data_IF_310207182321
#
_entry.id   IF_310207182321
#
_cell.length_a   1.000
_cell.length_b   1.000
_cell.length_c   1.000
_cell.angle_alpha   90.00
_cell.angle_beta   90.00
_cell.angle_gamma   90.00
#
_symmetry.space_group_name_H-M   'P 1'
#
loop_
_entity.id
_entity.type
_entity.pdbx_description
1 polymer ?
#
# COMPACT_ATOMS: atom_id res chain seq x y z
N UNK A 1 -9.53 15.03 -15.26
CA UNK A 1 -7.88 14.33 -15.60
C UNK A 1 -7.26 16.06 -15.48
N UNK A 2 -5.59 15.74 -14.39
CA UNK A 2 -5.17 16.49 -14.31
C UNK A 2 -4.18 16.60 -15.13
N UNK A 3 -3.43 17.82 -16.60
CA UNK A 3 -2.47 17.73 -17.32
C UNK A 3 -1.75 19.03 -17.01
N UNK A 4 -0.50 19.02 -16.87
CA UNK A 4 0.34 20.24 -16.62
C UNK A 4 1.55 19.91 -17.57
N UNK A 5 1.35 20.79 -18.43
CA UNK A 5 2.51 21.32 -19.87
C UNK A 5 3.90 22.28 -19.21
N UNK A 6 5.24 21.66 -18.87
CA UNK A 6 6.34 22.36 -18.94
C UNK A 6 6.35 23.41 -20.40
N UNK A 7 6.87 24.55 -20.90
CA UNK A 7 7.35 24.91 -21.67
C UNK A 7 8.17 24.06 -23.12
N UNK A 8 8.20 23.91 -24.40
CA UNK A 8 8.78 23.01 -25.08
C UNK A 8 10.50 23.22 -24.69
N UNK A 9 10.84 21.91 -24.75
CA UNK A 9 12.60 22.03 -24.10
C UNK A 9 12.77 22.40 -22.84
N UNK A 10 11.86 22.54 -22.07
CA UNK A 10 12.38 22.91 -20.72
C UNK A 10 11.91 21.85 -19.77
N UNK A 11 12.26 21.21 -18.83
CA UNK A 11 11.85 20.41 -17.52
C UNK A 11 11.04 20.62 -17.18
N UNK A 12 9.80 19.44 -16.69
CA UNK A 12 8.64 19.50 -15.46
C UNK A 12 9.37 19.94 -14.13
N UNK A 13 8.96 21.36 -13.64
CA UNK A 13 9.59 21.88 -12.30
C UNK A 13 8.47 22.22 -11.28
N UNK A 14 8.96 21.57 -9.93
CA UNK A 14 7.74 21.24 -8.72
C UNK A 14 7.11 22.63 -8.51
N UNK A 15 7.14 24.23 -9.08
CA UNK A 15 6.58 25.25 -8.97
C UNK A 15 5.57 25.16 -10.71
N UNK A 16 5.70 24.34 -10.72
CA UNK A 16 4.66 23.72 -12.05
C UNK A 16 3.44 23.01 -11.53
N UNK A 17 3.41 22.64 -10.44
CA UNK A 17 2.68 21.54 -9.27
C UNK A 17 1.29 22.69 -9.09
N UNK A 18 0.15 23.00 -9.04
CA UNK A 18 -0.75 23.15 -8.66
C UNK A 18 -0.80 22.82 -6.25
N UNK A 19 -1.02 24.03 -6.11
CA UNK A 19 -0.82 24.13 -4.70
C UNK A 19 -0.95 23.48 -3.80
N UNK A 20 -2.59 22.29 -4.47
CA UNK A 20 -3.18 21.07 -3.45
C UNK A 20 -2.38 20.23 -3.63
N UNK A 21 -1.17 19.63 -4.06
CA UNK A 21 -0.29 18.91 -4.85
C UNK A 21 1.26 19.13 -4.37
N UNK A 22 1.56 20.69 -3.96
CA UNK A 22 2.25 20.93 -3.34
C UNK A 22 2.99 21.02 -1.93
N UNK A 23 1.45 21.24 -1.48
CA UNK A 23 1.06 21.33 -0.07
C UNK A 23 -0.09 20.45 0.52
N UNK A 24 -0.21 19.40 -0.71
CA UNK A 24 -1.24 18.43 -0.33
C UNK A 24 -0.89 17.69 0.53
N UNK A 25 -1.75 16.99 1.85
CA UNK A 25 -1.27 16.34 2.74
C UNK A 25 -1.07 14.95 1.89
N UNK A 26 0.43 14.57 2.15
CA UNK A 26 1.08 13.45 1.38
C UNK A 26 0.27 11.98 1.62
N UNK A 27 -0.89 12.13 0.99
CA UNK A 27 -1.19 10.29 0.66
C UNK A 27 -0.42 9.19 0.38
N UNK A 28 0.91 9.21 1.27
CA UNK A 28 1.64 7.78 1.18
C UNK A 28 1.73 7.85 1.68
N UNK A 29 1.72 6.53 2.67
CA UNK A 29 2.39 5.70 3.73
C UNK A 29 3.99 5.99 3.52
N UNK A 30 4.79 6.97 3.58
CA UNK A 30 5.97 7.10 3.81
C UNK A 30 6.31 6.93 5.06
N UNK A 31 7.42 5.97 5.17
CA UNK A 31 7.96 5.07 6.60
C UNK A 31 8.69 6.73 6.56
N UNK A 32 8.16 8.01 7.77
CA UNK A 32 9.00 8.61 7.83
C UNK A 32 10.07 7.76 8.38
N UNK A 33 11.79 8.46 8.12
CA UNK A 33 12.83 7.96 8.47
C UNK A 33 13.28 8.42 9.35
N UNK A 34 12.06 9.13 9.90
CA UNK A 34 12.74 9.76 11.49
C UNK A 34 11.60 9.28 12.11
N UNK A 35 10.48 8.17 11.80
CA UNK A 35 10.10 7.53 13.42
C UNK A 35 9.89 6.41 12.77
N UNK A 36 10.75 5.65 13.87
CA UNK A 36 11.09 4.53 14.04
C UNK A 36 10.86 3.30 12.47
N UNK A 37 12.34 2.70 12.55
CA UNK A 37 12.60 2.05 11.24
C UNK A 37 12.28 0.63 12.45
N UNK A 38 10.70 0.37 12.67
CA UNK A 38 10.56 -0.70 13.22
C UNK A 38 9.49 -1.23 11.79
N UNK A 39 10.90 -2.62 11.45
CA UNK A 39 10.84 -3.73 10.61
C UNK A 39 9.55 -4.29 10.53
N UNK A 40 9.28 -4.93 11.91
CA UNK A 40 8.22 -5.27 12.27
C UNK A 40 6.83 -4.77 12.04
N UNK A 41 6.57 -3.54 12.40
CA UNK A 41 5.64 -2.45 12.14
C UNK A 41 5.45 -2.12 11.03
N UNK A 42 6.19 -2.26 9.70
CA UNK A 42 6.32 -2.06 8.38
C UNK A 42 5.70 -3.56 7.94
N UNK A 43 6.27 -4.40 7.81
CA UNK A 43 6.17 -5.94 7.41
C UNK A 43 4.79 -6.60 7.84
N UNK A 44 4.14 -5.75 9.28
CA UNK A 44 2.93 -6.02 9.41
C UNK A 44 1.74 -5.27 8.87
N UNK A 45 1.70 -3.72 8.26
CA UNK A 45 1.15 -2.86 7.81
C UNK A 45 1.34 -3.45 6.04
N UNK A 46 2.24 -4.00 5.31
CA UNK A 46 2.41 -4.48 4.21
C UNK A 46 1.22 -5.80 4.12
N UNK A 47 1.85 -7.15 4.90
CA UNK A 47 1.24 -8.01 5.03
C UNK A 47 -0.36 -8.01 4.93
N UNK A 48 -0.85 -6.99 5.78
CA UNK A 48 -2.48 -6.76 6.18
C UNK A 48 -2.79 -6.19 4.86
N UNK A 49 -2.19 -5.36 4.64
CA UNK A 49 -2.54 -4.82 2.94
C UNK A 49 -2.44 -5.95 1.92
N UNK A 50 -1.51 -6.87 1.68
CA UNK A 50 -1.58 -7.77 0.99
C UNK A 50 -3.03 -8.81 0.68
N UNK A 51 -3.13 -9.51 1.96
CA UNK A 51 -3.83 -9.94 2.95
C UNK A 51 -5.37 -9.82 2.90
N UNK A 52 -5.51 -8.41 2.64
CA UNK A 52 -6.95 -7.59 2.91
C UNK A 52 -7.11 -7.21 1.32
N UNK A 53 -6.08 -7.53 0.50
CA UNK A 53 -6.27 -7.19 -1.32
C UNK A 53 -6.30 -8.66 -1.91
N UNK A 54 -5.87 -9.55 -1.47
CA UNK A 54 -6.48 -11.07 -2.01
C UNK A 54 -7.25 -11.64 -1.23
N UNK A 55 -7.81 -11.07 -0.30
CA UNK A 55 -9.51 -11.75 0.09
C UNK A 55 -10.43 -10.88 -0.56
N UNK A 56 -10.44 -9.32 -1.11
CA UNK A 56 -10.78 -8.68 -2.34
C UNK A 56 -11.35 -9.35 -3.55
N UNK A 57 -10.03 -9.59 -4.31
CA UNK A 57 -9.93 -10.20 -5.56
C UNK A 57 -10.33 -11.55 -5.39
N UNK A 58 -10.70 -12.08 -4.62
CA UNK A 58 -11.22 -13.35 -4.63
C UNK A 58 -12.45 -14.07 -4.04
N UNK A 59 -13.24 -12.42 -3.65
CA UNK A 59 -14.45 -12.75 -2.96
C UNK A 59 -14.74 -13.39 -1.38
N UNK A 60 -13.37 -12.93 -0.83
CA UNK A 60 -13.41 -14.12 0.33
C UNK A 60 -13.01 -15.22 0.29
N UNK A 61 -12.94 -16.13 -0.82
CA UNK A 61 -12.52 -17.07 -0.82
C UNK A 61 -10.84 -17.54 -0.40
N UNK A 62 -10.63 -17.79 0.98
CA UNK A 62 -9.07 -18.03 1.39
C UNK A 62 -8.14 -18.91 1.01
N UNK A 63 -8.41 -20.01 0.31
CA UNK A 63 -7.75 -21.31 -0.19
C UNK A 63 -7.60 -20.24 -1.65
N UNK A 64 -8.13 -19.77 -2.38
CA UNK A 64 -7.61 -19.11 -3.52
C UNK A 64 -6.76 -17.78 -3.51
N UNK A 65 -7.31 -17.01 -1.99
CA UNK A 65 -6.42 -15.78 -1.54
C UNK A 65 -5.11 -16.32 -1.23
N UNK A 66 -4.79 -17.50 -0.29
CA UNK A 66 -3.23 -18.21 -0.48
C UNK A 66 -2.55 -18.42 -1.26
N UNK A 67 -3.35 -19.03 -2.14
CA UNK A 67 -2.56 -19.24 -3.47
C UNK A 67 -2.22 -17.83 -4.07
N UNK A 68 -2.89 -16.65 -4.53
CA UNK A 68 -2.42 -15.90 -4.97
C UNK A 68 -1.09 -15.09 -4.05
N UNK A 69 -1.01 -15.09 -2.64
CA UNK A 69 -0.22 -14.62 -1.99
C UNK A 69 1.20 -15.63 -2.02
N UNK A 70 0.88 -17.16 -2.40
CA UNK A 70 1.76 -17.79 -2.66
C UNK A 70 2.28 -18.66 -1.29
N UNK A 71 1.12 -18.95 -0.36
CA UNK A 71 1.04 -19.14 0.63
C UNK A 71 0.36 -20.19 0.81
N UNK A 72 0.42 -21.14 2.13
CA UNK A 72 -0.69 -22.18 1.94
C UNK A 72 -2.02 -21.50 2.92
N UNK A 73 -2.93 -22.19 2.62
CA UNK A 73 -3.83 -22.18 3.82
C UNK A 73 -3.80 -21.52 5.22
N UNK A 74 -3.44 -22.48 5.56
CA UNK A 74 -2.90 -22.72 6.89
C UNK A 74 -1.72 -21.51 7.71
N UNK A 75 -0.90 -20.91 6.56
CA UNK A 75 -0.19 -19.91 6.77
C UNK A 75 -1.12 -18.91 6.40
N UNK A 76 -1.89 -18.83 5.55
CA UNK A 76 -2.93 -17.50 5.81
C UNK A 76 -3.52 -17.88 6.81
N UNK A 77 -3.96 -18.43 7.34
CA UNK A 77 -4.93 -18.73 8.48
C UNK A 77 -4.15 -17.56 9.72
N UNK A 78 -3.10 -18.40 9.82
CA UNK A 78 -2.29 -17.88 11.17
C UNK A 78 -1.59 -16.48 10.69
N UNK A 79 -1.33 -15.70 9.69
CA UNK A 79 -1.11 -14.37 9.30
C UNK A 79 -2.72 -13.85 10.10
N UNK A 80 -3.47 -14.09 9.12
CA UNK A 80 -5.26 -13.47 9.10
C UNK A 80 -5.47 -13.08 10.64
N UNK A 81 -4.83 -14.47 11.76
CA UNK A 81 -4.99 -14.20 13.41
C UNK A 81 -4.04 -13.05 13.99
N UNK A 82 -3.38 -13.26 13.41
CA UNK A 82 -1.55 -12.55 14.12
C UNK A 82 -2.45 -10.99 14.03
N UNK A 83 -2.93 -10.42 12.53
CA UNK A 83 -3.44 -8.91 12.43
C UNK A 83 -4.62 -8.64 12.69
N UNK A 84 -5.63 -9.68 13.01
CA UNK A 84 -6.94 -9.98 13.67
C UNK A 84 -7.95 -9.86 11.96
N UNK A 85 -7.51 -10.07 11.36
CA UNK A 85 -8.26 -10.12 9.54
C UNK A 85 -9.60 -11.09 10.02
N UNK A 86 -9.56 -11.96 11.17
CA UNK A 86 -10.73 -12.86 11.16
C UNK A 86 -11.98 -11.87 10.29
N UNK A 87 -12.62 -12.84 9.55
CA UNK A 87 -13.85 -12.98 9.03
C UNK A 87 -14.70 -13.99 8.89
#
# INVERSE_FOLDING_TARGET
QLVYMAPPGRPVDVNLLPERVRSGPLATSRIDAGSDLDLERMVSACEQAAIREALRRTHGNKSHAARILGLSRNGLAIKMERHGLKV
#
